data_IF_426738903668
#
_entry.id   IF_426738903668
#
_cell.length_a   1.000
_cell.length_b   1.000
_cell.length_c   1.000
_cell.angle_alpha   90.00
_cell.angle_beta   90.00
_cell.angle_gamma   90.00
#
_symmetry.space_group_name_H-M   'P 1'
#
loop_
_entity.id
_entity.type
_entity.pdbx_description
1 polymer ?
#
# COMPACT_ATOMS: atom_id res chain seq x y z
N UNK A 1 3.48 -13.90 11.20
CA UNK A 1 2.19 -13.03 11.35
C UNK A 1 2.34 -11.72 10.14
N UNK A 2 1.30 -11.46 9.65
CA UNK A 2 1.11 -10.44 9.08
C UNK A 2 1.49 -9.47 9.51
N UNK A 3 2.47 -7.97 9.22
CA UNK A 3 2.67 -6.80 9.95
C UNK A 3 1.54 -6.12 10.56
N UNK A 4 0.70 -6.29 9.81
CA UNK A 4 -0.40 -5.60 9.70
C UNK A 4 -1.89 -5.87 10.57
N UNK A 5 -1.63 -6.98 11.70
CA UNK A 5 -2.31 -7.46 12.54
C UNK A 5 -2.53 -6.37 14.12
N UNK A 6 -1.77 -5.79 14.61
CA UNK A 6 -1.49 -4.65 14.74
C UNK A 6 -2.64 -3.14 14.84
N UNK A 7 -2.97 -3.11 13.38
CA UNK A 7 -3.53 -1.75 13.03
C UNK A 7 -5.04 -2.69 12.70
N UNK A 8 -5.68 -3.52 12.60
CA UNK A 8 -6.86 -4.05 12.68
C UNK A 8 -7.45 -3.63 13.82
N UNK A 9 -6.95 -2.94 15.11
CA UNK A 9 -7.91 -2.24 15.80
C UNK A 9 -7.86 -0.94 15.86
N UNK A 10 -7.45 -0.51 14.74
CA UNK A 10 -7.77 1.06 14.71
C UNK A 10 -8.18 1.49 13.40
N UNK A 11 -9.54 1.14 12.99
CA UNK A 11 -10.28 1.68 11.70
C UNK A 11 -9.62 2.32 10.70
N UNK A 12 -9.29 3.74 11.07
CA UNK A 12 -8.30 4.71 10.99
C UNK A 12 -7.33 4.18 10.33
N UNK A 13 -6.73 3.69 10.70
CA UNK A 13 -5.00 3.18 10.26
C UNK A 13 -4.99 2.71 9.22
N UNK A 14 -6.52 2.08 9.12
CA UNK A 14 -6.36 0.07 7.43
C UNK A 14 -6.53 1.58 6.22
N UNK A 15 -7.59 2.62 6.30
CA UNK A 15 -7.68 2.98 5.30
C UNK A 15 -6.80 3.66 4.79
N UNK A 16 -5.63 3.93 5.83
CA UNK A 16 -3.74 4.28 5.18
C UNK A 16 -3.44 3.47 4.75
N UNK A 17 -3.22 2.38 5.45
CA UNK A 17 -2.23 0.57 5.01
C UNK A 17 -2.89 0.14 3.77
N UNK A 18 -3.71 0.55 3.54
CA UNK A 18 -4.75 0.32 1.92
C UNK A 18 -4.27 0.94 1.02
N UNK A 19 -3.61 2.06 1.24
CA UNK A 19 -3.06 2.56 0.27
C UNK A 19 -1.73 2.66 0.18
N UNK A 20 -0.43 2.71 1.55
CA UNK A 20 0.28 2.32 1.70
C UNK A 20 0.83 0.76 0.72
N UNK A 21 0.01 -0.22 0.87
CA UNK A 21 0.10 -1.80 0.93
C UNK A 21 0.01 -1.94 -0.93
N UNK A 22 -1.10 -1.37 -1.18
CA UNK A 22 -1.47 -1.27 -2.39
C UNK A 22 -0.64 -0.62 -3.63
N UNK A 23 -0.05 0.78 -2.87
CA UNK A 23 1.40 1.42 -3.45
C UNK A 23 2.99 0.71 -4.16
N UNK A 24 2.47 -0.83 -3.30
CA UNK A 24 3.54 -2.01 -3.65
C UNK A 24 3.61 -2.30 -5.14
N UNK A 25 2.65 -2.20 -5.75
CA UNK A 25 2.11 -2.50 -6.68
C UNK A 25 2.56 -1.50 -7.87
N UNK A 26 2.37 -0.71 -7.74
CA UNK A 26 2.85 0.75 -8.62
C UNK A 26 3.98 0.68 -8.68
N UNK A 27 4.91 0.42 -6.88
CA UNK A 27 6.24 0.14 -7.10
C UNK A 27 6.71 -0.37 -8.20
N UNK A 28 6.26 -1.46 -8.35
CA UNK A 28 6.86 -2.36 -9.25
C UNK A 28 6.96 -2.30 -10.94
N UNK A 29 6.12 -1.43 -11.27
CA UNK A 29 6.15 -0.47 -12.26
C UNK A 29 7.66 0.26 -12.71
N UNK A 30 7.33 1.27 -11.21
CA UNK A 30 8.63 2.44 -11.26
C UNK A 30 9.55 1.66 -11.22
N UNK A 31 10.15 0.28 -10.48
CA UNK A 31 11.29 -0.72 -10.69
C UNK A 31 11.56 -1.04 -11.75
N UNK A 32 10.86 -1.47 -12.64
CA UNK A 32 11.00 -1.33 -14.10
C UNK A 32 11.31 -0.70 -14.98
N UNK A 33 10.50 0.19 -14.45
CA UNK A 33 10.76 1.61 -15.64
C UNK A 33 12.28 2.07 -15.09
N UNK A 34 12.62 2.08 -14.21
CA UNK A 34 14.19 2.68 -13.67
C UNK A 34 15.80 1.81 -14.02
N UNK A 35 14.71 0.62 -13.96
CA UNK A 35 16.28 0.13 -14.14
C UNK A 35 16.09 0.01 -16.10
N UNK A 36 14.43 0.19 -16.73
CA UNK A 36 14.87 -0.19 -18.08
C UNK A 36 15.36 1.12 -18.45
N UNK A 37 15.76 2.45 -17.63
CA UNK A 37 16.33 3.65 -18.18
C UNK A 37 17.60 4.14 -17.66
N UNK A 38 17.50 3.78 -16.45
CA UNK A 38 19.15 4.08 -15.75
C UNK A 38 19.90 2.93 -15.20
N UNK A 39 19.31 1.53 -15.13
CA UNK A 39 20.15 0.37 -14.85
C UNK A 39 20.40 0.40 -13.38
N UNK A 40 19.25 0.84 -12.44
CA UNK A 40 19.03 0.74 -11.11
C UNK A 40 18.70 -0.51 -10.84
N UNK A 41 18.69 -1.38 -9.49
CA UNK A 41 18.14 -2.80 -9.29
C UNK A 41 17.94 -2.57 -7.82
N UNK A 42 17.42 -2.79 -7.14
CA UNK A 42 17.14 -2.89 -5.99
C UNK A 42 17.83 -3.16 -4.98
N UNK A 43 18.84 -3.50 -4.90
CA UNK A 43 20.40 -4.04 -4.45
C UNK A 43 21.15 -2.75 -4.57
N UNK A 44 21.05 -1.33 -5.88
CA UNK A 44 21.46 -0.61 -5.92
C UNK A 44 20.79 1.01 -6.16
N UNK A 45 19.96 1.23 -5.71
CA UNK A 45 19.09 2.47 -5.72
C UNK A 45 17.86 2.89 -5.42
N UNK A 46 16.93 1.58 -5.87
CA UNK A 46 15.74 1.20 -5.94
C UNK A 46 15.13 0.27 -5.39
N UNK A 47 15.61 -0.07 -3.79
CA UNK A 47 15.08 -1.38 -2.84
C UNK A 47 13.73 -0.98 -2.65
N UNK A 48 13.31 0.22 -2.24
CA UNK A 48 12.11 1.20 -1.59
C UNK A 48 10.76 0.46 -2.87
N UNK A 49 11.23 0.24 -3.93
CA UNK A 49 10.56 0.23 -5.03
C UNK A 49 10.11 -0.95 -5.17
N UNK A 50 10.70 -2.12 -4.83
CA UNK A 50 10.59 -3.24 -4.75
C UNK A 50 9.92 -3.80 -4.14
N UNK A 51 9.39 -3.46 -3.31
CA UNK A 51 7.97 -3.44 -2.53
C UNK A 51 8.57 -4.94 -1.52
N UNK A 52 7.91 -6.06 -1.77
CA UNK A 52 8.17 -7.65 -1.33
C UNK A 52 8.72 -8.45 -2.78
N UNK A 53 9.50 -7.80 -3.38
CA UNK A 53 9.72 -8.58 -4.61
C UNK A 53 8.88 -9.40 -5.38
N UNK A 54 8.89 -10.98 -5.53
CA UNK A 54 8.19 -11.89 -6.14
C UNK A 54 6.73 -11.93 -5.31
N UNK A 55 6.64 -11.57 -3.73
CA UNK A 55 5.37 -11.60 -3.29
C UNK A 55 4.62 -10.41 -2.94
N UNK A 56 4.89 -9.47 -3.80
CA UNK A 56 4.15 -8.35 -3.79
C UNK A 56 2.91 -8.33 -4.04
N UNK A 57 2.52 -8.94 -5.18
CA UNK A 57 0.76 -9.69 -5.59
C UNK A 57 0.55 -10.32 -4.71
N UNK A 58 0.87 -11.40 -4.37
CA UNK A 58 0.38 -12.42 -3.19
C UNK A 58 -0.06 -11.56 -1.63
N UNK A 59 1.30 -11.00 -1.08
CA UNK A 59 0.90 -10.30 0.12
C UNK A 59 -0.29 -9.07 0.30
N UNK A 60 -0.17 -8.57 -1.05
CA UNK A 60 -1.47 -7.36 -1.74
C UNK A 60 -2.82 -7.76 -1.13
N UNK A 61 -2.62 -9.51 -2.31
CA UNK A 61 -4.27 -10.01 -2.13
C UNK A 61 -4.30 -10.83 -0.45
N UNK A 62 -3.27 -11.45 0.38
CA UNK A 62 -3.68 -11.80 1.34
C UNK A 62 -3.91 -10.14 2.12
N UNK A 63 -3.57 -9.21 2.39
CA UNK A 63 -4.49 -7.87 3.04
C UNK A 63 -5.62 -7.33 2.41
N UNK A 64 -6.07 -7.83 1.13
CA UNK A 64 -7.17 -7.40 0.76
C UNK A 64 -8.72 -8.48 1.62
N UNK A 65 -7.77 -9.77 1.33
CA UNK A 65 -8.68 -10.73 1.99
C UNK A 65 -8.96 -10.54 3.53
N UNK A 66 -7.57 -10.28 4.52
CA UNK A 66 -7.98 -9.54 5.72
C UNK A 66 -8.56 -8.89 5.95
N UNK A 67 -8.54 -7.23 4.85
CA UNK A 67 -9.37 -6.24 5.44
C UNK A 67 -10.84 -6.63 4.76
N UNK A 68 -11.38 -7.27 4.12
CA UNK A 68 -12.73 -7.67 4.00
C UNK A 68 -13.15 -8.08 4.78
N UNK A 69 -12.57 -9.24 5.71
CA UNK A 69 -12.75 -10.13 6.90
C UNK A 69 -12.66 -9.18 8.48
N UNK A 70 -12.40 -7.84 8.13
CA UNK A 70 -13.11 -6.63 9.44
C UNK A 70 -13.83 -5.84 8.80
N UNK A 71 -13.96 -5.31 7.32
CA UNK A 71 -14.96 -4.27 7.48
C UNK A 71 -16.18 -5.16 7.38
N UNK A 72 -16.91 -5.34 8.65
CA UNK A 72 -18.00 -6.28 8.72
C UNK A 72 -19.37 -5.24 8.60
N UNK A 73 -18.94 -3.82 8.24
CA UNK A 73 -20.26 -2.90 8.81
C UNK A 73 -20.39 -1.82 7.65
N UNK A 74 -21.54 -1.61 7.16
CA UNK A 74 -21.47 -0.43 6.24
C UNK A 74 -20.44 0.44 6.83
N UNK A 75 -20.73 1.35 8.26
CA UNK A 75 -19.91 2.36 8.89
C UNK A 75 -18.32 2.24 8.81
N UNK A 76 -17.64 0.72 8.80
CA UNK A 76 -16.77 0.42 9.05
C UNK A 76 -16.13 0.70 7.20
N UNK A 77 -16.73 0.09 6.62
CA UNK A 77 -16.23 0.43 5.00
C UNK A 77 -15.87 1.92 4.52
N UNK A 78 -17.21 2.73 4.94
CA UNK A 78 -17.10 3.90 4.94
C UNK A 78 -15.90 4.85 5.73
N UNK A 79 -15.42 4.36 6.99
CA UNK A 79 -14.35 4.88 7.60
C UNK A 79 -13.50 4.38 7.19
N UNK A 80 -13.28 3.03 6.15
CA UNK A 80 -11.70 3.12 5.58
C UNK A 80 -11.87 3.79 4.41
N UNK A 81 -13.01 3.63 3.56
CA UNK A 81 -12.80 4.65 2.00
C UNK A 81 -12.24 5.66 2.35
N UNK A 82 -12.87 6.77 3.31
CA UNK A 82 -12.80 8.00 3.87
C UNK A 82 -11.63 7.92 4.13
N UNK A 83 -10.52 7.43 5.21
CA UNK A 83 -8.83 7.33 5.70
C UNK A 83 -8.31 7.12 4.51
N UNK A 84 -8.86 6.12 3.37
CA UNK A 84 -7.82 6.17 2.45
C UNK A 84 -7.88 7.56 0.98
N UNK A 85 -9.10 8.04 1.66
CA UNK A 85 -8.94 8.79 0.66
C UNK A 85 -8.70 10.40 1.04
N UNK A 86 -8.70 10.40 2.28
CA UNK A 86 -7.57 11.25 2.90
C UNK A 86 -6.01 11.27 2.89
N UNK A 87 -5.90 9.64 3.05
CA UNK A 87 -4.20 9.28 2.62
C UNK A 87 -4.35 10.05 1.19
N UNK A 88 -4.65 9.45 0.43
CA UNK A 88 -4.32 9.93 -0.98
C UNK A 88 -4.17 11.96 -0.86
N UNK A 89 -5.16 12.29 -0.65
CA UNK A 89 -5.22 13.79 -0.49
C UNK A 89 -3.58 14.63 -0.23
N UNK A 90 -3.92 14.08 1.26
CA UNK A 90 -2.25 14.43 1.87
C UNK A 90 -1.38 13.96 0.79
N UNK A 91 -0.75 12.93 0.56
CA UNK A 91 0.22 12.65 -0.37
C UNK A 91 -0.03 13.74 -1.39
N UNK A 92 -1.01 14.16 -2.43
CA UNK A 92 -1.32 15.15 -3.50
C UNK A 92 -0.66 16.12 -3.31
N UNK A 93 -1.00 16.51 -1.55
CA UNK A 93 -0.67 18.01 -1.78
C UNK A 93 0.68 17.75 -1.49
N UNK A 94 1.46 16.99 -0.55
CA UNK A 94 2.60 16.75 -0.09
C UNK A 94 3.67 16.81 -1.53
N UNK A 95 3.09 16.29 -3.00
CA UNK A 95 4.17 16.25 -4.28
C UNK A 95 3.84 17.21 -4.99
N UNK A 96 3.03 18.25 -4.59
CA UNK A 96 2.54 19.37 -4.94
C UNK A 96 3.55 20.98 -4.46
N UNK A 97 3.87 19.96 -3.31
CA UNK A 97 4.63 20.96 -2.31
C UNK A 97 6.39 21.22 -2.70
#
# INVERSE_FOLDING_TARGET
MPRFAAYFGNKRSLGALYVMEGSTLGGKVISKIVYETLGYTPENGIAFFNGYGTQTGPKWKAFQEALTRFALTPAQEEAIVTTATRTFQKLEVWFNT
#
